data_IF_944314125099
#
_entry.id   IF_944314125099
#
_cell.length_a   1.000
_cell.length_b   1.000
_cell.length_c   1.000
_cell.angle_alpha   90.00
_cell.angle_beta   90.00
_cell.angle_gamma   90.00
#
_symmetry.space_group_name_H-M   'P 1'
#
loop_
_entity.id
_entity.type
_entity.pdbx_description
1 polymer ?
#
# COMPACT_ATOMS: atom_id res chain seq x y z
N UNK A 1 -0.59 12.70 3.13
CA UNK A 1 -0.91 11.75 4.39
C UNK A 1 0.55 11.02 4.56
N UNK A 2 1.16 10.03 3.65
CA UNK A 2 2.04 9.59 3.80
C UNK A 2 3.72 10.48 4.12
N UNK A 3 3.70 11.11 3.46
CA UNK A 3 4.68 12.28 3.63
C UNK A 3 4.61 12.65 4.55
N UNK A 4 3.70 13.27 4.98
CA UNK A 4 3.68 14.30 6.50
C UNK A 4 3.87 13.11 7.34
N UNK A 5 3.41 11.98 7.87
CA UNK A 5 3.25 11.84 8.69
C UNK A 5 4.87 10.41 8.71
N UNK A 6 5.84 10.18 7.30
CA UNK A 6 7.13 10.09 7.32
C UNK A 6 7.92 11.33 8.15
N UNK A 7 7.91 12.74 7.44
CA UNK A 7 8.76 13.90 8.28
C UNK A 7 7.67 13.50 9.34
N UNK A 8 7.21 13.83 9.97
CA UNK A 8 6.38 13.98 11.42
C UNK A 8 7.09 13.24 12.44
N UNK A 9 6.76 11.60 12.50
CA UNK A 9 7.70 10.83 13.12
C UNK A 9 9.34 10.68 12.81
N UNK A 10 9.66 11.55 11.56
CA UNK A 10 11.27 10.98 11.29
C UNK A 10 11.59 12.27 12.20
N UNK A 11 11.07 13.83 12.54
CA UNK A 11 11.34 14.56 13.07
C UNK A 11 11.41 13.98 14.61
N UNK A 12 10.66 13.82 15.13
CA UNK A 12 10.22 12.81 16.59
C UNK A 12 11.27 11.95 17.12
N UNK A 13 11.64 11.31 15.88
CA UNK A 13 12.60 10.02 15.94
C UNK A 13 14.16 10.63 15.72
N UNK A 14 14.27 11.97 15.20
CA UNK A 14 15.70 12.58 15.38
C UNK A 14 16.24 13.59 16.71
N UNK A 15 14.72 13.84 17.16
CA UNK A 15 14.73 14.42 18.84
C UNK A 15 14.75 13.64 19.86
N UNK A 16 14.57 12.62 19.75
CA UNK A 16 14.35 11.51 20.57
C UNK A 16 15.72 10.96 21.46
N UNK A 17 15.79 10.53 22.60
CA UNK A 17 17.50 10.07 22.67
C UNK A 17 17.84 9.07 22.00
N UNK A 18 19.12 9.00 21.85
CA UNK A 18 19.79 7.94 21.13
C UNK A 18 19.79 6.74 21.84
N UNK A 19 19.38 5.78 20.81
CA UNK A 19 19.37 4.28 21.51
C UNK A 19 18.11 3.91 22.18
N UNK A 20 17.46 5.20 22.69
CA UNK A 20 15.97 4.43 23.02
C UNK A 20 14.59 4.21 22.77
N UNK A 21 13.41 3.40 23.28
CA UNK A 21 12.73 2.24 22.93
C UNK A 21 11.90 3.26 21.94
N UNK A 22 12.18 4.89 22.71
CA UNK A 22 11.24 6.21 21.95
C UNK A 22 11.49 6.30 20.77
N UNK A 23 12.90 6.46 20.36
CA UNK A 23 13.35 6.56 18.83
C UNK A 23 12.99 5.63 17.67
N UNK A 24 12.97 3.96 18.20
CA UNK A 24 12.83 3.23 17.64
C UNK A 24 11.69 2.96 17.25
N UNK A 25 10.43 3.49 18.15
CA UNK A 25 9.06 3.36 18.10
C UNK A 25 8.70 4.12 16.71
N UNK A 26 9.29 5.67 16.87
CA UNK A 26 9.04 6.81 15.93
C UNK A 26 10.11 6.35 14.26
N UNK A 27 10.56 5.64 14.32
CA UNK A 27 11.17 5.08 13.32
C UNK A 27 10.46 4.65 12.16
N UNK A 28 10.12 3.23 13.35
CA UNK A 28 8.71 2.48 13.33
C UNK A 28 7.77 3.17 12.29
N UNK A 29 7.40 4.21 13.01
CA UNK A 29 6.14 4.36 13.02
C UNK A 29 6.58 4.66 11.58
N UNK A 30 7.34 6.31 11.26
CA UNK A 30 7.77 6.80 10.41
C UNK A 30 7.63 6.41 9.05
N UNK A 31 8.43 5.27 8.97
CA UNK A 31 8.63 4.02 8.03
C UNK A 31 7.86 3.24 7.42
N UNK A 32 6.98 3.01 8.43
CA UNK A 32 5.74 2.21 8.18
C UNK A 32 4.78 2.90 7.65
N UNK A 33 3.82 3.71 8.04
CA UNK A 33 3.04 4.98 7.54
C UNK A 33 3.52 5.73 6.22
N UNK A 34 4.57 5.69 6.13
CA UNK A 34 5.19 6.13 4.34
C UNK A 34 5.22 5.03 3.46
N UNK A 35 5.80 4.15 3.90
CA UNK A 35 5.68 2.95 2.72
C UNK A 35 4.43 2.63 1.91
N UNK A 36 3.30 2.77 2.88
CA UNK A 36 1.64 2.49 1.89
C UNK A 36 1.91 2.74 0.50
N UNK A 37 1.97 3.75 0.24
CA UNK A 37 2.12 4.74 -1.24
C UNK A 37 2.92 4.14 -2.36
N UNK A 38 3.95 3.58 -2.02
CA UNK A 38 5.37 2.77 -2.23
C UNK A 38 5.06 1.70 -2.53
N UNK A 39 4.48 0.82 -1.91
CA UNK A 39 4.21 -0.25 -1.77
C UNK A 39 3.33 -0.39 -2.63
N UNK A 40 2.05 0.17 -2.66
CA UNK A 40 0.72 -0.01 -3.56
C UNK A 40 1.53 0.76 -5.15
N UNK A 41 2.21 1.16 -5.18
CA UNK A 41 2.61 1.51 -6.89
C UNK A 41 3.41 0.37 -7.26
N UNK A 42 4.14 0.05 -6.30
CA UNK A 42 5.06 -1.13 -7.22
C UNK A 42 4.61 -2.84 -6.75
N UNK A 43 3.91 -2.80 -5.77
CA UNK A 43 3.59 -4.36 -5.82
C UNK A 43 1.88 -4.40 -6.36
N UNK A 44 0.77 -3.90 -6.20
CA UNK A 44 -0.32 -3.14 -5.99
C UNK A 44 -0.76 -3.46 -7.49
N UNK A 45 0.04 -1.82 -7.95
CA UNK A 45 -0.41 -1.30 -9.24
C UNK A 45 -1.22 -2.12 -10.38
N UNK A 46 0.14 -3.40 -11.02
CA UNK A 46 -0.09 -4.43 -11.49
C UNK A 46 -1.12 -5.31 -11.71
N UNK A 47 -1.29 -5.79 -10.36
CA UNK A 47 -2.11 -6.42 -10.26
C UNK A 47 -4.02 -5.83 -10.13
N UNK A 48 -4.00 -5.03 -9.55
CA UNK A 48 -5.13 -3.44 -9.68
C UNK A 48 -5.42 -3.48 -11.06
N UNK A 49 -4.31 -3.12 -11.96
CA UNK A 49 -4.82 -3.36 -13.65
C UNK A 49 -5.03 -4.25 -13.88
N UNK A 50 -4.76 -5.82 -13.60
CA UNK A 50 -5.07 -6.45 -14.07
C UNK A 50 -6.16 -7.44 -14.06
N UNK A 51 -6.90 -6.86 -12.75
CA UNK A 51 -7.70 -7.09 -12.17
C UNK A 51 -9.14 -6.13 -12.60
N UNK A 52 -8.86 -4.70 -13.01
CA UNK A 52 -9.63 -3.80 -14.16
C UNK A 52 -10.03 -4.45 -15.15
N UNK A 53 -9.08 -5.20 -15.88
CA UNK A 53 -9.17 -5.74 -17.05
C UNK A 53 -10.35 -6.84 -17.17
N UNK A 54 -10.11 -7.64 -16.37
CA UNK A 54 -10.82 -8.71 -15.80
C UNK A 54 -12.51 -8.96 -15.42
N UNK A 55 -12.34 -7.49 -14.61
CA UNK A 55 -13.61 -6.83 -14.56
C UNK A 55 -14.65 -6.12 -15.69
N UNK A 56 -13.73 -4.81 -16.65
CA UNK A 56 -13.94 -4.93 -17.91
C UNK A 56 -14.77 -6.06 -18.43
N UNK A 57 -13.79 -6.99 -18.78
CA UNK A 57 -14.59 -8.48 -19.39
C UNK A 57 -15.97 -8.78 -18.93
N UNK A 58 -15.59 -8.86 -17.31
CA UNK A 58 -17.13 -9.80 -17.18
C UNK A 58 -18.44 -8.52 -17.12
N UNK A 59 -17.95 -6.38 -16.93
CA UNK A 59 -19.15 -6.27 -17.40
C UNK A 59 -20.11 -6.17 -18.74
N UNK A 60 -19.46 -6.88 -19.52
CA UNK A 60 -19.92 -6.80 -21.10
C UNK A 60 -19.45 -5.52 -21.71
N UNK A 61 -20.78 -5.62 -22.67
CA UNK A 61 -20.74 -4.25 -23.75
C UNK A 61 -21.43 -3.30 -22.88
N UNK A 62 -21.15 -2.29 -21.41
CA UNK A 62 -21.88 -1.66 -21.10
C UNK A 62 -21.47 -0.58 -21.75
N UNK A 63 -22.21 0.88 -21.47
CA UNK A 63 -21.65 2.32 -22.35
C UNK A 63 -20.49 2.85 -22.36
N UNK A 64 -19.47 1.85 -22.36
CA UNK A 64 -18.14 2.58 -22.10
C UNK A 64 -17.30 3.28 -20.90
N UNK A 65 -18.12 3.20 -19.59
CA UNK A 65 -17.25 3.89 -18.60
C UNK A 65 -16.95 2.77 -17.91
N UNK A 66 -15.78 2.77 -17.83
CA UNK A 66 -14.92 2.01 -17.19
C UNK A 66 -14.74 2.46 -15.82
N UNK A 67 -15.07 1.82 -14.61
CA UNK A 67 -15.23 2.46 -13.11
C UNK A 67 -13.90 2.82 -12.63
N UNK A 68 -12.89 2.18 -13.24
CA UNK A 68 -11.25 2.30 -12.79
C UNK A 68 -10.27 2.32 -13.88
N UNK A 69 -9.66 3.43 -14.60
CA UNK A 69 -8.58 3.51 -15.55
C UNK A 69 -7.33 3.41 -14.93
N UNK A 70 -7.40 2.68 -13.49
CA UNK A 70 -5.79 3.27 -12.92
C UNK A 70 -5.08 1.76 -13.37
N UNK A 71 -4.15 2.27 -13.87
CA UNK A 71 -3.19 1.22 -14.74
C UNK A 71 -3.67 -0.16 -15.63
N UNK A 72 -5.17 0.23 -16.48
CA UNK A 72 -5.37 -0.86 -17.46
C UNK A 72 -4.64 -0.66 -18.25
N UNK A 73 -4.23 0.43 -19.16
CA UNK A 73 -3.53 0.14 -20.23
C UNK A 73 -1.68 -0.39 -19.88
N UNK A 74 -1.47 -0.46 -19.18
CA UNK A 74 -0.24 -0.09 -18.76
C UNK A 74 0.37 -1.86 -19.42
N UNK A 75 1.49 -1.88 -20.07
CA UNK A 75 2.13 -3.06 -20.62
C UNK A 75 2.05 -4.19 -19.38
N UNK A 76 2.79 -4.25 -18.53
CA UNK A 76 3.12 -4.78 -17.12
C UNK A 76 1.63 -5.25 -16.76
N UNK A 77 0.37 -4.59 -16.73
CA UNK A 77 -1.02 -4.84 -16.23
C UNK A 77 -1.65 -5.96 -17.72
N UNK A 78 -1.15 -5.75 -18.90
CA UNK A 78 -1.86 -6.17 -19.78
C UNK A 78 -0.67 -7.78 -19.73
N UNK A 79 0.17 -7.97 -19.38
CA UNK A 79 1.00 -9.09 -19.57
C UNK A 79 0.18 -10.05 -18.27
N UNK A 80 0.31 -9.28 -16.98
CA UNK A 80 -0.40 -9.96 -15.88
C UNK A 80 -1.54 -10.81 -15.83
N UNK A 81 -2.56 -9.96 -16.78
CA UNK A 81 -3.90 -10.17 -17.07
C UNK A 81 -3.97 -11.49 -17.93
N UNK A 82 -2.94 -11.19 -19.07
CA UNK A 82 -2.40 -13.11 -19.90
C UNK A 82 -2.26 -13.73 -18.88
N UNK A 83 -1.28 -13.29 -17.90
CA UNK A 83 -0.37 -14.68 -17.42
C UNK A 83 -1.42 -14.90 -16.22
N UNK A 84 -2.17 -14.82 -15.56
CA UNK A 84 -2.63 -14.79 -14.19
C UNK A 84 -4.30 -15.56 -14.44
N UNK A 85 -5.21 -16.22 -14.06
CA UNK A 85 -6.57 -16.39 -13.83
C UNK A 85 -6.90 -15.64 -13.00
N UNK A 86 -8.73 -15.87 -12.89
CA UNK A 86 -9.20 -14.20 -11.89
C UNK A 86 -8.62 -14.65 -10.69
N UNK A 87 -9.40 -16.14 -10.16
CA UNK A 87 -8.97 -16.39 -8.53
C UNK A 87 -7.38 -16.31 -8.60
N UNK A 88 -6.24 -16.37 -8.92
CA UNK A 88 -5.06 -16.03 -8.75
C UNK A 88 -4.56 -14.30 -8.69
N UNK A 89 -5.25 -13.52 -9.40
CA UNK A 89 -5.13 -12.33 -9.37
C UNK A 89 -5.74 -11.81 -7.73
N UNK A 90 -7.09 -12.38 -7.73
CA UNK A 90 -7.55 -11.84 -6.67
C UNK A 90 -7.10 -12.30 -5.13
N UNK A 91 -6.34 -14.04 -5.19
CA UNK A 91 -5.62 -14.15 -3.97
C UNK A 91 -4.14 -13.14 -3.53
N UNK A 92 -3.63 -12.80 -5.33
CA UNK A 92 -2.51 -11.86 -5.01
C UNK A 92 -3.13 -10.47 -4.83
N UNK A 93 -3.78 -9.77 -5.06
CA UNK A 93 -4.16 -8.61 -4.61
C UNK A 93 -4.67 -8.77 -3.25
N UNK A 94 -5.33 -10.22 -2.31
CA UNK A 94 -5.50 -10.18 -1.31
C UNK A 94 -4.62 -9.97 -0.27
N UNK A 95 -3.55 -10.99 -0.67
CA UNK A 95 -2.45 -11.18 0.12
C UNK A 95 -1.76 -9.82 0.04
N UNK A 96 -1.45 -8.88 -1.00
CA UNK A 96 -0.40 -7.77 -0.78
C UNK A 96 -1.64 -6.17 -0.32
N UNK A 97 -3.09 -6.88 -0.33
CA UNK A 97 -3.43 -5.65 0.85
C UNK A 97 -3.17 -5.81 2.29
N UNK A 98 -3.55 -6.85 2.60
CA UNK A 98 -2.82 -8.16 3.80
C UNK A 98 -1.80 -7.67 4.57
N UNK A 99 -0.93 -7.62 3.29
CA UNK A 99 0.47 -7.20 4.38
C UNK A 99 0.18 -5.86 4.43
N UNK A 100 -0.13 -5.21 3.67
CA UNK A 100 -0.35 -3.80 4.23
C UNK A 100 -0.98 -2.58 4.90
N UNK A 101 -2.40 -3.64 4.97
CA UNK A 101 -2.65 -3.09 6.21
C UNK A 101 -1.69 -4.00 7.69
N UNK A 102 -1.15 -5.15 7.77
CA UNK A 102 -0.72 -5.15 9.21
C UNK A 102 0.65 -4.05 8.91
N UNK A 103 1.28 -3.50 8.20
CA UNK A 103 2.10 -2.47 7.87
C UNK A 103 2.03 -1.13 8.90
N UNK A 104 0.98 -0.87 7.64
CA UNK A 104 0.06 0.21 8.46
C UNK A 104 -0.52 0.44 9.57
N UNK A 105 -1.06 -0.76 10.23
CA UNK A 105 -1.48 -0.96 11.57
C UNK A 105 -0.46 -0.66 12.57
N UNK A 106 0.62 -1.38 12.37
CA UNK A 106 1.85 -1.66 13.09
C UNK A 106 2.94 0.02 13.39
N UNK A 107 2.58 0.70 12.13
CA UNK A 107 2.89 2.06 12.10
C UNK A 107 2.20 2.96 13.29
N UNK A 108 1.12 2.67 12.94
CA UNK A 108 -0.12 3.03 14.23
C UNK A 108 -0.02 2.98 15.41
N UNK A 109 0.16 1.75 15.77
CA UNK A 109 0.71 1.12 16.94
C UNK A 109 1.67 1.62 17.48
N UNK A 110 2.90 1.60 17.25
CA UNK A 110 4.19 2.20 17.16
C UNK A 110 4.26 3.34 17.82
N UNK A 111 3.65 4.28 16.36
CA UNK A 111 3.42 5.89 17.06
C UNK A 111 2.13 6.43 17.90
N UNK A 112 1.32 5.80 18.07
CA UNK A 112 0.41 6.10 18.84
C UNK A 112 0.87 5.62 20.72
N UNK A 113 1.88 4.00 20.55
CA UNK A 113 2.85 3.96 21.60
C UNK A 113 3.86 4.96 22.25
N UNK A 114 4.67 5.36 21.01
CA UNK A 114 5.59 6.19 21.51
C UNK A 114 5.62 7.90 22.07
N UNK A 115 4.37 8.25 21.42
CA UNK A 115 3.23 9.02 21.85
C UNK A 115 2.74 9.14 23.07
N UNK A 116 2.57 7.83 23.36
CA UNK A 116 2.08 7.77 25.23
C UNK A 116 3.10 7.55 26.09
N UNK A 117 4.69 7.34 25.33
CA UNK A 117 5.50 7.49 26.48
C UNK A 117 6.91 8.68 26.68
N UNK A 118 6.40 9.74 25.92
CA UNK A 118 6.94 10.83 25.54
C UNK A 118 5.95 12.02 26.34
#
# INVERSE_FOLDING_TARGET
MCVINGLSFGYLAYHAPGGSLLRYLYILAASATASGVPYALTFLRRTNGALSRKADRLAGPGGGEMALTYAFNEERSIERDRKMSTEEAIKRWQWHNYVRTWVLVLGVVAGAWAVAMD
#
